data_IF_102950148511
#
_entry.id   IF_102950148511
#
_cell.length_a   1.000
_cell.length_b   1.000
_cell.length_c   1.000
_cell.angle_alpha   90.00
_cell.angle_beta   90.00
_cell.angle_gamma   90.00
#
_symmetry.space_group_name_H-M   'P 1'
#
loop_
_entity.id
_entity.type
_entity.pdbx_description
1 polymer ?
#
# COMPACT_ATOMS: atom_id res chain seq x y z
N UNK A 1 -23.48 65.04 -45.79
CA UNK A 1 -22.10 65.57 -44.91
C UNK A 1 -21.69 66.55 -44.67
N UNK A 2 -21.33 67.11 -44.09
CA UNK A 2 -20.67 69.05 -44.05
C UNK A 2 -19.35 68.93 -43.80
N UNK A 3 -18.88 69.78 -44.73
CA UNK A 3 -17.37 70.40 -44.82
C UNK A 3 -16.59 70.39 -43.56
N UNK A 4 -17.27 70.73 -42.41
CA UNK A 4 -17.28 70.55 -41.22
C UNK A 4 -16.76 69.51 -40.75
N UNK A 5 -17.02 68.36 -40.99
CA UNK A 5 -17.02 67.30 -40.53
C UNK A 5 -16.06 66.54 -41.09
N UNK A 6 -15.99 66.62 -42.38
CA UNK A 6 -14.52 66.05 -43.38
C UNK A 6 -13.43 66.91 -43.04
N UNK A 7 -13.16 68.49 -42.38
CA UNK A 7 -12.32 68.96 -42.07
C UNK A 7 -11.96 68.12 -40.90
N UNK A 8 -12.69 67.89 -39.71
CA UNK A 8 -12.40 67.66 -38.68
C UNK A 8 -12.07 65.83 -38.89
N UNK A 9 -12.44 65.57 -39.80
CA UNK A 9 -11.80 64.02 -40.06
C UNK A 9 -10.05 64.47 -40.29
N UNK A 10 -10.30 65.17 -41.00
CA UNK A 10 -8.44 65.28 -41.81
C UNK A 10 -7.64 65.33 -40.55
N UNK A 11 -7.87 66.65 -39.65
CA UNK A 11 -7.71 67.26 -38.11
C UNK A 11 -7.37 66.36 -36.99
N UNK A 12 -8.22 65.56 -37.25
CA UNK A 12 -8.43 64.55 -36.08
C UNK A 12 -7.18 62.97 -36.21
N UNK A 13 -7.07 63.00 -38.24
CA UNK A 13 -5.93 62.39 -38.68
C UNK A 13 -4.58 62.73 -38.66
N UNK A 14 -4.18 64.32 -38.21
CA UNK A 14 -3.08 65.50 -38.61
C UNK A 14 -2.62 65.64 -40.07
N UNK A 15 -3.65 65.17 -40.90
CA UNK A 15 -3.61 65.61 -42.30
C UNK A 15 -3.35 67.11 -42.60
N UNK A 16 -4.39 67.31 -41.87
CA UNK A 16 -4.31 69.37 -42.32
C UNK A 16 -5.15 69.85 -40.90
N UNK A 17 -3.70 70.70 -40.46
CA UNK A 17 -2.30 70.91 -40.81
C UNK A 17 -1.47 69.52 -40.82
N UNK A 18 -0.59 69.19 -41.80
CA UNK A 18 -0.02 68.03 -41.58
C UNK A 18 1.21 68.08 -40.25
N UNK A 19 0.89 66.87 -39.29
CA UNK A 19 1.24 66.54 -38.17
C UNK A 19 1.21 65.20 -37.73
N UNK A 20 2.57 65.23 -38.40
CA UNK A 20 2.91 63.33 -37.85
C UNK A 20 2.72 62.81 -36.50
N UNK A 21 2.90 63.79 -35.56
CA UNK A 21 3.05 63.46 -34.35
C UNK A 21 1.74 62.81 -33.47
N UNK A 22 0.33 63.23 -34.45
CA UNK A 22 -0.75 62.75 -33.80
C UNK A 22 -1.15 61.50 -34.59
N UNK A 23 -0.25 60.52 -35.34
CA UNK A 23 -0.40 59.61 -36.06
C UNK A 23 0.33 58.44 -34.98
N UNK A 24 2.07 58.95 -34.92
CA UNK A 24 2.94 58.22 -34.39
C UNK A 24 2.12 57.77 -32.93
N UNK A 25 1.51 59.33 -32.49
CA UNK A 25 1.30 59.11 -30.56
C UNK A 25 0.02 57.76 -30.45
N UNK A 26 -0.73 57.46 -31.58
CA UNK A 26 -1.68 56.58 -31.68
C UNK A 26 -1.21 55.15 -31.98
N UNK A 27 -0.34 55.04 -32.56
CA UNK A 27 0.71 53.91 -32.94
C UNK A 27 1.28 53.04 -31.72
N UNK A 28 1.82 54.04 -30.49
CA UNK A 28 2.59 53.52 -29.43
C UNK A 28 1.48 53.06 -28.47
N UNK A 29 0.76 52.29 -29.22
CA UNK A 29 -0.19 51.01 -28.15
C UNK A 29 0.19 50.67 -27.04
N UNK A 30 0.38 51.15 -26.00
CA UNK A 30 0.93 50.43 -24.56
C UNK A 30 -0.03 49.35 -24.11
N UNK A 31 -0.14 48.18 -25.00
CA UNK A 31 -0.69 46.87 -24.81
C UNK A 31 -0.22 46.85 -23.06
N UNK A 32 -1.70 47.06 -22.54
CA UNK A 32 -2.02 47.17 -20.91
C UNK A 32 -2.45 45.58 -20.86
N UNK A 33 -1.37 44.77 -20.40
CA UNK A 33 -1.35 43.51 -20.15
C UNK A 33 -2.26 43.77 -19.09
N UNK A 34 -3.78 42.83 -18.86
CA UNK A 34 -4.53 43.12 -17.35
C UNK A 34 -3.30 42.83 -16.49
N UNK A 35 -3.17 43.67 -15.06
CA UNK A 35 -2.28 42.74 -13.88
C UNK A 35 -2.72 41.44 -13.95
N UNK A 36 -2.49 40.59 -13.79
CA UNK A 36 -2.95 39.16 -13.19
C UNK A 36 -3.68 39.08 -12.30
N UNK A 37 -4.72 38.62 -12.24
CA UNK A 37 -5.31 38.50 -10.15
C UNK A 37 -4.69 38.20 -9.80
N UNK A 38 -4.20 38.76 -8.48
CA UNK A 38 -3.05 38.47 -7.80
C UNK A 38 -4.23 37.34 -7.01
N UNK A 39 -3.83 36.44 -7.16
CA UNK A 39 -4.35 34.88 -6.64
C UNK A 39 -4.15 35.82 -5.31
N UNK A 40 -4.95 35.27 -4.20
CA UNK A 40 -4.52 35.93 -2.40
C UNK A 40 -2.81 34.53 -2.32
N UNK A 41 -1.87 34.85 -1.66
CA UNK A 41 -0.68 34.77 -1.72
C UNK A 41 -1.40 34.18 -0.25
N UNK A 42 -2.12 33.19 -0.22
CA UNK A 42 -2.20 31.78 0.73
C UNK A 42 -1.04 31.10 0.47
N UNK A 43 -0.36 30.73 1.96
CA UNK A 43 0.51 30.20 1.64
C UNK A 43 0.38 28.55 1.37
N UNK A 44 0.41 29.03 -0.05
CA UNK A 44 0.21 27.82 -0.82
C UNK A 44 0.90 26.89 -0.51
N UNK A 45 1.21 25.98 0.21
CA UNK A 45 2.11 24.61 0.06
C UNK A 45 2.53 24.20 -1.30
N UNK A 46 3.91 24.06 -1.80
CA UNK A 46 4.33 24.08 -3.29
C UNK A 46 3.49 22.76 -3.59
N UNK A 47 3.08 22.94 -4.58
CA UNK A 47 2.08 22.02 -5.60
C UNK A 47 2.79 20.74 -5.58
N UNK A 48 2.14 19.51 -5.09
CA UNK A 48 3.24 18.54 -4.74
C UNK A 48 1.88 17.64 -5.72
N UNK A 49 2.55 16.98 -7.04
CA UNK A 49 2.31 15.81 -7.90
C UNK A 49 1.81 14.64 -6.73
N UNK A 50 0.51 14.45 -6.39
CA UNK A 50 0.47 13.09 -5.88
C UNK A 50 -0.40 12.09 -6.41
N UNK A 51 -0.11 11.04 -6.36
CA UNK A 51 -1.24 10.19 -7.19
C UNK A 51 -2.38 9.93 -6.02
N UNK A 52 -3.78 9.85 -6.61
CA UNK A 52 -4.91 9.76 -6.58
C UNK A 52 -4.81 7.77 -5.66
N UNK A 53 -4.74 8.13 -4.27
CA UNK A 53 -5.08 6.70 -3.70
C UNK A 53 -6.63 6.05 -3.58
N UNK A 54 -7.75 6.80 -4.12
CA UNK A 54 -8.67 5.58 -4.31
C UNK A 54 -9.60 6.34 -5.98
N UNK A 55 -10.38 5.33 -6.38
CA UNK A 55 -10.87 5.95 -7.39
C UNK A 55 -11.64 7.25 -7.59
N UNK A 56 -12.52 7.63 -6.44
CA UNK A 56 -13.19 8.82 -6.44
C UNK A 56 -11.99 9.85 -6.56
N UNK A 57 -10.73 10.01 -5.69
CA UNK A 57 -10.00 11.06 -5.95
C UNK A 57 -9.76 11.16 -7.05
N UNK A 58 -9.67 10.03 -8.10
CA UNK A 58 -8.68 9.80 -9.31
C UNK A 58 -10.21 10.76 -10.57
N UNK A 59 -11.35 10.38 -10.12
CA UNK A 59 -12.13 10.99 -10.98
C UNK A 59 -12.65 12.12 -10.47
N UNK A 60 -12.35 13.05 -9.07
CA UNK A 60 -12.71 14.84 -8.93
C UNK A 60 -11.31 14.85 -9.46
N UNK A 61 -10.01 14.80 -9.62
CA UNK A 61 -9.01 15.23 -10.19
C UNK A 61 -9.05 15.39 -11.65
N UNK A 62 -9.87 13.65 -12.41
CA UNK A 62 -9.89 14.11 -13.80
C UNK A 62 -11.29 14.91 -14.08
N UNK A 63 -12.23 15.42 -13.21
CA UNK A 63 -12.77 16.33 -13.80
C UNK A 63 -12.89 17.45 -13.86
N UNK A 64 -11.79 17.94 -12.23
CA UNK A 64 -10.68 19.07 -12.32
C UNK A 64 -10.25 19.71 -13.10
N UNK A 65 -9.25 18.70 -13.59
CA UNK A 65 -8.44 19.00 -14.99
C UNK A 65 -9.24 19.09 -16.40
N UNK A 66 -10.68 18.77 -16.35
CA UNK A 66 -11.21 18.95 -17.27
C UNK A 66 -12.08 20.20 -17.67
N UNK A 67 -12.21 20.74 -16.48
CA UNK A 67 -12.88 22.23 -16.10
C UNK A 67 -11.63 23.10 -16.28
N UNK A 68 -10.81 23.14 -16.14
CA UNK A 68 -9.50 24.52 -16.52
C UNK A 68 -9.31 23.56 -18.07
N UNK A 69 -9.04 22.85 -18.65
CA UNK A 69 -8.86 22.71 -19.97
C UNK A 69 -10.28 23.43 -21.03
N UNK A 70 -11.23 23.20 -20.14
CA UNK A 70 -12.36 24.00 -21.10
C UNK A 70 -12.42 25.16 -20.74
N UNK A 71 -11.55 26.12 -19.71
CA UNK A 71 -11.87 27.08 -19.51
C UNK A 71 -11.09 27.82 -19.99
N UNK A 72 -9.64 27.20 -20.65
CA UNK A 72 -8.90 28.27 -21.56
C UNK A 72 -8.35 28.33 -22.94
N UNK A 73 -8.83 29.88 -23.25
CA UNK A 73 -8.79 30.56 -24.34
C UNK A 73 -7.49 29.87 -25.54
N UNK A 74 -7.78 29.41 -26.36
CA UNK A 74 -6.56 28.87 -27.52
C UNK A 74 -5.87 27.37 -27.11
N UNK A 75 -7.04 26.46 -26.29
CA UNK A 75 -6.34 24.87 -26.15
C UNK A 75 -6.93 24.10 -27.46
N UNK A 76 -6.33 23.47 -27.81
CA UNK A 76 -7.27 22.13 -28.62
C UNK A 76 -7.68 21.25 -27.66
N UNK A 77 -8.37 20.92 -27.60
CA UNK A 77 -8.95 19.73 -26.26
C UNK A 77 -8.76 18.75 -26.22
N UNK A 78 -8.15 18.13 -27.24
CA UNK A 78 -8.44 16.95 -27.63
C UNK A 78 -7.01 15.19 -27.06
N UNK A 79 -6.28 15.93 -27.00
CA UNK A 79 -5.17 14.75 -26.61
C UNK A 79 -4.79 14.16 -25.63
N UNK A 80 -4.52 15.39 -24.35
CA UNK A 80 -4.32 15.97 -23.00
C UNK A 80 -6.05 15.48 -22.51
N UNK A 81 -7.18 15.23 -22.71
CA UNK A 81 -8.35 15.05 -22.48
C UNK A 81 -8.30 13.82 -22.31
N UNK A 82 -8.67 13.66 -23.32
CA UNK A 82 -8.92 11.74 -23.53
C UNK A 82 -7.72 10.58 -23.03
N UNK A 83 -6.19 11.20 -22.65
CA UNK A 83 -5.45 10.54 -21.98
C UNK A 83 -5.87 10.44 -20.56
N UNK A 84 -6.68 11.71 -19.80
CA UNK A 84 -6.69 11.99 -18.20
C UNK A 84 -8.17 11.06 -17.93
N UNK A 85 -8.74 11.19 -19.27
CA UNK A 85 -10.33 9.95 -18.65
C UNK A 85 -9.74 8.40 -19.13
N UNK A 86 -9.45 8.47 -19.73
CA UNK A 86 -8.39 6.76 -20.12
C UNK A 86 -7.92 6.47 -18.50
N UNK A 87 -6.97 7.11 -17.72
CA UNK A 87 -6.04 7.36 -16.58
C UNK A 87 -6.95 7.03 -15.73
N UNK A 88 -8.39 8.18 -15.09
CA UNK A 88 -9.34 7.75 -14.37
C UNK A 88 -9.77 6.17 -14.70
N UNK A 89 -10.70 5.88 -16.01
CA UNK A 89 -10.94 4.63 -15.86
C UNK A 89 -10.25 3.30 -15.75
N UNK A 90 -8.56 3.71 -16.17
CA UNK A 90 -7.62 2.46 -15.47
C UNK A 90 -7.55 2.12 -14.35
N UNK A 91 -7.25 3.29 -13.44
CA UNK A 91 -7.34 3.94 -11.76
C UNK A 91 -8.61 2.88 -11.30
N UNK A 92 -10.13 3.32 -11.95
CA UNK A 92 -11.30 2.73 -11.20
C UNK A 92 -11.34 0.82 -11.55
N UNK A 93 -10.60 0.62 -12.84
CA UNK A 93 -10.45 -0.94 -13.30
C UNK A 93 -9.56 -1.35 -12.02
N UNK A 94 -8.67 -1.16 -12.28
CA UNK A 94 -7.37 -1.61 -10.76
C UNK A 94 -7.80 -1.41 -9.74
N UNK A 95 -8.51 -0.55 -9.15
CA UNK A 95 -9.26 -0.43 -7.84
C UNK A 95 -10.04 -2.21 -7.73
N UNK A 96 -11.07 -1.93 -8.50
CA UNK A 96 -12.17 -3.15 -9.10
C UNK A 96 -10.55 -4.70 -8.89
N UNK A 97 -10.17 -4.28 -9.75
CA UNK A 97 -9.32 -5.65 -9.40
C UNK A 97 -8.38 -6.30 -8.48
N UNK A 98 -8.23 -4.81 -7.15
CA UNK A 98 -7.41 -5.06 -6.13
C UNK A 98 -8.61 -4.88 -4.85
N UNK A 99 -9.54 -4.78 -5.36
CA UNK A 99 -11.06 -5.34 -4.03
C UNK A 99 -11.13 -7.00 -3.80
N UNK A 100 -10.98 -7.24 -5.89
CA UNK A 100 -11.20 -8.95 -5.79
C UNK A 100 -9.90 -9.50 -5.43
N UNK A 101 -8.58 -9.19 -5.64
CA UNK A 101 -7.57 -9.47 -5.03
C UNK A 101 -7.29 -9.93 -3.50
N UNK A 102 -7.75 -8.27 -3.15
CA UNK A 102 -7.91 -8.72 -1.98
C UNK A 102 -8.69 -9.55 -0.62
N UNK A 103 -9.65 -9.80 -1.47
CA UNK A 103 -10.97 -10.75 -0.86
C UNK A 103 -10.64 -12.11 -1.32
N UNK A 104 -9.90 -12.40 -2.17
CA UNK A 104 -9.71 -14.03 -2.44
C UNK A 104 -8.14 -14.21 -1.62
N UNK A 105 -7.44 -13.01 -1.69
CA UNK A 105 -6.11 -13.43 -0.62
C UNK A 105 -6.14 -13.79 1.04
N UNK A 106 -7.36 -13.05 1.18
CA UNK A 106 -8.19 -13.17 2.36
C UNK A 106 -8.67 -14.75 2.48
N UNK A 107 -9.33 -15.06 1.61
CA UNK A 107 -10.16 -16.22 1.22
C UNK A 107 -9.20 -17.38 2.03
N UNK A 108 -7.79 -17.12 0.99
CA UNK A 108 -7.01 -18.12 0.31
C UNK A 108 -5.79 -18.31 1.83
N UNK A 109 -5.37 -17.10 2.84
CA UNK A 109 -4.77 -17.19 3.53
C UNK A 109 -5.81 -18.04 4.63
N UNK A 110 -6.70 -17.60 4.81
CA UNK A 110 -7.75 -18.78 6.00
C UNK A 110 -7.88 -19.96 5.72
N UNK A 111 -7.75 -20.69 4.63
CA UNK A 111 -7.38 -22.13 4.15
C UNK A 111 -6.57 -22.33 4.31
N UNK A 112 -5.67 -21.71 4.07
CA UNK A 112 -3.84 -21.77 4.83
C UNK A 112 -3.73 -21.85 6.20
N UNK A 113 -4.10 -21.07 6.76
CA UNK A 113 -4.21 -21.27 8.17
C UNK A 113 -5.13 -22.49 8.62
N UNK A 114 -6.24 -22.67 8.04
CA UNK A 114 -6.79 -24.30 8.75
C UNK A 114 -6.28 -25.41 8.07
N UNK A 115 -5.57 -25.61 6.52
CA UNK A 115 -4.64 -26.35 6.47
C UNK A 115 -3.52 -26.68 6.99
N UNK A 116 -2.94 -25.41 7.62
CA UNK A 116 -1.69 -25.65 8.88
C UNK A 116 -2.28 -26.17 9.98
N UNK A 117 -3.17 -25.46 10.30
CA UNK A 117 -3.67 -26.39 11.94
C UNK A 117 -3.77 -27.96 11.68
N UNK A 118 -4.29 -28.00 10.50
CA UNK A 118 -5.20 -29.66 10.10
C UNK A 118 -3.34 -30.57 10.47
N UNK A 119 -2.28 -29.56 9.38
CA UNK A 119 -1.44 -30.77 9.43
C UNK A 119 -0.70 -30.55 10.62
N UNK A 120 -0.21 -29.75 11.55
CA UNK A 120 -0.26 -29.78 12.93
C UNK A 120 -0.86 -31.03 13.49
N UNK A 121 -2.31 -30.98 13.75
CA UNK A 121 -3.22 -31.22 14.46
C UNK A 121 -2.62 -33.09 14.27
N UNK A 122 -2.42 -33.25 13.05
CA UNK A 122 -2.24 -34.98 12.62
C UNK A 122 -0.45 -35.42 13.14
N UNK A 123 -0.26 -34.73 13.72
CA UNK A 123 1.49 -34.82 14.34
C UNK A 123 1.03 -35.68 15.69
N UNK A 124 0.32 -36.13 16.46
CA UNK A 124 0.22 -36.91 17.50
C UNK A 124 0.75 -38.43 17.34
N UNK A 125 1.76 -38.40 16.46
CA UNK A 125 2.74 -39.54 16.62
C UNK A 125 1.91 -40.22 18.10
N UNK A 126 1.89 -41.51 17.78
CA UNK A 126 1.73 -42.62 18.80
C UNK A 126 3.25 -43.35 18.94
N UNK A 127 3.39 -42.75 20.08
CA UNK A 127 4.84 -43.18 20.09
C UNK A 127 5.40 -44.32 20.39
N UNK A 128 4.75 -45.16 20.18
CA UNK A 128 5.37 -47.31 20.09
C UNK A 128 4.60 -47.59 18.85
N UNK A 129 6.30 -47.40 18.39
CA UNK A 129 6.09 -47.62 16.75
C UNK A 129 6.11 -49.56 17.06
N UNK A 130 4.79 -50.46 16.78
CA UNK A 130 4.64 -51.31 16.60
C UNK A 130 2.88 -51.68 16.76
N UNK A 131 2.60 -52.98 16.76
CA UNK A 131 1.17 -53.33 16.21
C UNK A 131 0.71 -52.84 17.36
N UNK A 132 -0.24 -52.02 17.34
CA UNK A 132 -1.31 -51.69 17.92
C UNK A 132 -2.25 -52.43 18.54
N UNK A 133 -2.43 -53.54 19.69
CA UNK A 133 -3.50 -54.40 20.09
C UNK A 133 -4.81 -53.47 20.56
N UNK A 134 -5.93 -54.18 20.50
CA UNK A 134 -7.49 -53.29 20.31
C UNK A 134 -7.27 -53.36 22.06
N UNK A 135 -6.69 -54.15 22.96
CA UNK A 135 -6.89 -53.92 24.50
C UNK A 135 -5.79 -53.15 24.49
N UNK A 136 -4.70 -52.66 23.98
CA UNK A 136 -3.55 -51.69 24.16
C UNK A 136 -4.67 -50.18 24.06
N UNK A 137 -5.47 -50.32 22.57
CA UNK A 137 -5.91 -48.87 22.20
C UNK A 137 -7.24 -48.74 23.34
N UNK A 138 -7.72 -49.76 24.12
CA UNK A 138 -8.72 -49.11 25.12
C UNK A 138 -7.82 -48.88 26.66
N UNK A 139 -6.53 -49.44 26.76
CA UNK A 139 -6.09 -48.79 27.96
C UNK A 139 -5.75 -47.14 28.20
N UNK A 140 -5.20 -47.03 26.42
CA UNK A 140 -4.63 -45.53 26.49
C UNK A 140 -6.08 -44.77 26.36
N UNK A 141 -7.20 -44.78 26.02
CA UNK A 141 -8.61 -44.28 25.80
C UNK A 141 -9.08 -43.95 26.99
N UNK A 142 -9.08 -44.92 28.15
CA UNK A 142 -9.72 -45.00 29.71
C UNK A 142 -7.77 -44.35 30.56
N UNK A 143 -6.91 -43.82 30.12
CA UNK A 143 -6.00 -43.33 30.50
C UNK A 143 -6.37 -41.52 30.18
N UNK A 144 -6.35 -41.55 28.99
CA UNK A 144 -6.91 -39.85 28.14
C UNK A 144 -8.07 -39.84 29.54
N UNK A 145 -9.01 -40.53 29.15
CA UNK A 145 -10.52 -40.12 29.76
C UNK A 145 -10.18 -39.98 31.44
N UNK A 146 -8.95 -40.00 32.60
CA UNK A 146 -8.69 -40.29 33.51
C UNK A 146 -8.63 -38.84 33.64
N UNK A 147 -7.68 -38.48 32.59
CA UNK A 147 -6.64 -37.29 32.86
C UNK A 147 -7.27 -36.29 32.35
N UNK A 148 -8.49 -36.49 31.20
CA UNK A 148 -9.22 -34.99 30.64
C UNK A 148 -10.71 -34.64 31.96
N UNK A 149 -10.83 -36.09 32.67
CA UNK A 149 -11.66 -35.45 33.95
C UNK A 149 -10.80 -34.67 35.00
N UNK A 150 -9.37 -34.53 35.31
CA UNK A 150 -8.73 -34.00 36.54
C UNK A 150 -8.62 -32.51 36.24
N UNK A 151 -8.84 -32.08 34.61
CA UNK A 151 -8.40 -30.99 33.75
C UNK A 151 -9.51 -30.53 33.70
N UNK A 152 -10.81 -30.32 34.51
CA UNK A 152 -12.20 -29.91 33.91
C UNK A 152 -12.53 -28.45 35.13
N UNK A 153 -11.51 -28.13 35.56
CA UNK A 153 -11.81 -27.17 36.48
C UNK A 153 -10.73 -25.87 36.35
N UNK A 154 -11.02 -25.34 35.07
CA UNK A 154 -10.00 -24.02 35.05
C UNK A 154 -10.26 -23.56 33.37
N UNK A 155 -11.20 -23.11 32.34
CA UNK A 155 -11.28 -22.45 31.59
C UNK A 155 -10.55 -21.26 31.33
N UNK A 156 -9.05 -20.83 31.39
CA UNK A 156 -9.14 -19.92 30.93
C UNK A 156 -7.75 -20.14 30.07
N UNK A 157 -7.86 -19.46 28.77
CA UNK A 157 -7.38 -18.92 27.91
C UNK A 157 -5.69 -18.55 27.85
N UNK A 158 -4.75 -19.16 28.21
CA UNK A 158 -3.35 -18.96 28.47
C UNK A 158 -3.07 -19.52 26.89
N UNK A 159 -2.23 -19.16 26.17
CA UNK A 159 -0.98 -19.46 25.04
C UNK A 159 0.55 -19.67 26.70
N UNK A 160 0.53 -20.79 26.77
CA UNK A 160 1.95 -21.27 27.17
C UNK A 160 2.06 -22.03 26.41
N UNK A 161 3.16 -20.86 25.57
CA UNK A 161 4.08 -21.21 25.15
C UNK A 161 5.21 -22.41 25.59
N UNK A 162 5.19 -23.48 24.98
CA UNK A 162 6.17 -24.64 25.51
C UNK A 162 7.55 -24.15 25.98
N UNK A 163 7.25 -23.80 27.57
CA UNK A 163 8.88 -24.56 27.89
C UNK A 163 9.17 -25.41 27.96
N UNK A 164 10.20 -26.13 27.15
CA UNK A 164 10.88 -26.64 26.79
C UNK A 164 11.63 -27.40 28.02
N UNK A 165 10.99 -28.47 28.59
CA UNK A 165 12.17 -29.03 29.41
C UNK A 165 13.77 -28.83 28.97
N UNK A 166 14.85 -28.39 29.71
CA UNK A 166 16.18 -27.79 29.25
C UNK A 166 16.42 -29.07 29.24
N UNK A 167 16.90 -29.52 28.41
CA UNK A 167 17.77 -30.97 28.15
C UNK A 167 19.09 -30.49 28.85
N UNK A 168 19.77 -30.74 30.07
CA UNK A 168 21.12 -30.37 30.73
C UNK A 168 21.58 -30.69 29.30
N UNK A 169 22.59 -29.85 29.12
CA UNK A 169 23.56 -30.51 28.36
C UNK A 169 24.48 -31.69 28.79
N UNK A 170 24.83 -32.90 28.33
CA UNK A 170 25.43 -34.34 28.19
C UNK A 170 26.90 -33.84 27.89
N UNK A 171 27.72 -34.46 28.66
CA UNK A 171 29.00 -34.50 27.82
C UNK A 171 29.03 -35.69 26.81
N UNK A 172 29.46 -34.93 25.60
CA UNK A 172 29.40 -36.12 24.64
C UNK A 172 30.40 -37.21 24.61
N UNK A 173 31.47 -37.52 25.47
CA UNK A 173 32.73 -38.74 25.51
C UNK A 173 31.58 -39.61 26.67
N UNK A 174 31.03 -39.16 27.48
CA UNK A 174 30.76 -40.28 28.56
C UNK A 174 29.29 -39.70 29.28
N UNK A 175 28.36 -39.19 28.31
CA UNK A 175 27.07 -38.86 28.66
C UNK A 175 26.24 -38.88 29.76
N UNK A 176 27.27 -38.25 30.81
CA UNK A 176 26.85 -37.91 31.95
C UNK A 176 26.25 -36.14 32.20
N UNK A 177 25.63 -35.70 32.39
CA UNK A 177 25.13 -34.31 32.23
C UNK A 177 25.86 -33.20 33.80
N UNK A 178 26.04 -32.64 33.66
CA UNK A 178 27.30 -31.21 34.59
C UNK A 178 28.52 -31.12 34.19
N UNK A 179 29.18 -31.69 33.36
CA UNK A 179 30.28 -31.20 32.46
C UNK A 179 30.28 -31.27 30.95
N UNK A 180 31.20 -30.75 30.34
CA UNK A 180 31.69 -30.85 28.94
C UNK A 180 32.82 -31.69 28.57
N UNK A 181 32.86 -31.63 27.03
CA UNK A 181 34.14 -32.92 26.75
C UNK A 181 35.51 -32.20 27.04
N UNK A 182 35.88 -31.02 27.35
CA UNK A 182 36.48 -30.59 27.63
C UNK A 182 37.31 -30.51 29.35
N UNK A 183 36.04 -31.15 29.71
CA UNK A 183 36.20 -31.18 31.69
C UNK A 183 36.21 -32.68 31.96
N UNK A 184 36.28 -33.29 31.03
CA UNK A 184 35.40 -35.08 31.02
C UNK A 184 37.14 -35.63 31.45
N UNK A 185 36.76 -36.56 32.39
CA UNK A 185 37.64 -37.30 33.43
C UNK A 185 37.76 -38.82 32.80
N UNK A 186 36.52 -38.85 31.84
CA UNK A 186 36.21 -40.32 31.59
C UNK A 186 37.45 -40.97 30.80
N UNK A 187 38.67 -41.71 31.26
CA UNK A 187 39.27 -42.58 30.42
C UNK A 187 38.83 -43.72 30.19
N UNK A 188 39.01 -44.21 29.08
CA UNK A 188 38.36 -44.71 28.22
C UNK A 188 39.42 -46.72 28.49
N UNK A 189 39.84 -47.33 28.78
CA UNK A 189 40.51 -48.44 29.73
C UNK A 189 40.22 -48.92 27.97
N UNK A 190 41.49 -49.07 27.58
CA UNK A 190 41.34 -49.84 26.46
C UNK A 190 41.82 -51.64 26.85
N UNK A 191 41.15 -52.46 26.13
CA UNK A 191 41.80 -53.70 26.64
C UNK A 191 42.59 -53.66 25.82
N UNK A 192 43.88 -54.40 26.39
CA UNK A 192 45.67 -54.58 26.23
C UNK A 192 44.98 -56.16 25.48
N UNK A 193 45.58 -56.63 24.44
CA UNK A 193 45.91 -57.92 24.11
C UNK A 193 44.74 -58.79 23.41
#
# INVERSE_FOLDING_TARGET
>A
MTANNIAGGFRGAGLVPFDPQVVLSRLDVKLRTPTPIRSPAAEANPWVSQTPHNPTEAISQSELVKSQISGHQGSSPTPIFSAVRQMAKGIEAMAHSVTLLTAENRTLQKANQALSRRRRAKKTRVRHGGALTAQSARGILAQKHREGQQGQGAVEKQCRSSEGLVSIPRCRKCGKPGHNIRTCQFEVELPTA
#
